data_IF_018031881458
#
_entry.id   IF_018031881458
#
_cell.length_a   1.000
_cell.length_b   1.000
_cell.length_c   1.000
_cell.angle_alpha   90.00
_cell.angle_beta   90.00
_cell.angle_gamma   90.00
#
_symmetry.space_group_name_H-M   'P 1'
#
loop_
_entity.id
_entity.type
_entity.pdbx_description
1 polymer ?
#
# COMPACT_ATOMS: atom_id res chain seq x y z
N UNK A 1 -7.49 3.30 -13.20
CA UNK A 1 -7.93 3.92 -11.73
C UNK A 1 -9.20 3.16 -11.38
N UNK A 2 -10.09 3.00 -10.05
CA UNK A 2 -10.65 1.81 -9.90
C UNK A 2 -12.41 2.40 -9.30
N UNK A 3 -12.29 3.98 -10.37
CA UNK A 3 -13.38 4.27 -10.56
C UNK A 3 -14.29 4.39 -8.57
N UNK A 4 -13.41 4.06 -7.58
CA UNK A 4 -14.16 4.35 -5.89
C UNK A 4 -14.06 5.53 -5.67
N UNK A 5 -14.77 6.20 -5.58
CA UNK A 5 -15.09 7.50 -4.86
C UNK A 5 -14.03 7.79 -3.66
N UNK A 6 -13.05 8.24 -3.62
CA UNK A 6 -12.12 8.92 -1.63
C UNK A 6 -12.93 9.63 -1.10
N UNK A 7 -14.16 9.44 0.34
CA UNK A 7 -14.28 10.29 0.92
C UNK A 7 -13.56 11.07 1.75
N UNK A 8 -12.49 10.82 1.70
CA UNK A 8 -11.47 11.32 3.16
C UNK A 8 -10.68 12.63 1.92
N UNK A 9 -10.96 13.45 3.29
CA UNK A 9 -10.27 15.03 2.38
C UNK A 9 -8.70 14.93 3.60
N UNK A 10 -7.79 14.28 2.57
CA UNK A 10 -6.53 14.89 2.91
C UNK A 10 -5.88 16.42 3.21
N UNK A 11 -6.93 17.21 2.16
CA UNK A 11 -6.16 18.46 2.33
C UNK A 11 -6.71 19.13 3.56
N UNK A 12 -7.97 19.03 3.62
CA UNK A 12 -8.24 19.65 5.15
C UNK A 12 -7.89 18.93 6.57
N UNK A 13 -7.50 17.89 6.12
CA UNK A 13 -7.03 16.83 7.38
C UNK A 13 -5.21 17.56 7.80
N UNK A 14 -4.48 17.95 6.46
CA UNK A 14 -3.22 18.34 6.52
C UNK A 14 -3.40 19.56 7.08
N UNK A 15 -4.19 20.46 6.49
CA UNK A 15 -4.69 22.19 7.04
C UNK A 15 -4.64 22.12 8.60
N UNK A 16 -5.01 20.98 9.39
CA UNK A 16 -5.32 20.93 10.61
C UNK A 16 -4.84 20.67 11.12
N UNK A 17 -3.71 19.55 11.08
CA UNK A 17 -2.70 19.36 11.67
C UNK A 17 -1.79 20.07 12.26
N UNK A 18 -1.50 19.84 13.58
CA UNK A 18 -0.24 20.64 14.23
C UNK A 18 0.95 19.57 15.13
N UNK A 19 1.68 19.88 15.53
CA UNK A 19 3.00 19.13 16.14
C UNK A 19 2.97 19.61 17.73
N UNK A 20 2.36 18.81 18.39
CA UNK A 20 1.97 19.24 20.27
C UNK A 20 3.09 18.01 20.58
N UNK A 21 3.40 18.30 22.19
CA UNK A 21 4.38 18.08 23.32
C UNK A 21 2.89 16.92 23.84
N UNK A 22 3.01 15.54 23.74
CA UNK A 22 2.49 14.51 24.40
C UNK A 22 3.65 13.78 25.17
N UNK A 23 3.24 13.75 26.31
CA UNK A 23 4.19 12.43 27.46
C UNK A 23 5.77 12.62 27.35
N UNK A 24 6.30 13.83 27.22
CA UNK A 24 7.51 14.09 26.66
C UNK A 24 7.86 14.33 24.96
N UNK A 25 7.22 13.93 24.13
CA UNK A 25 7.82 13.61 23.01
C UNK A 25 6.29 14.42 22.18
N UNK A 26 7.40 15.08 20.80
CA UNK A 26 6.10 15.79 19.88
C UNK A 26 5.69 14.74 18.53
N UNK A 27 4.17 14.98 18.81
CA UNK A 27 3.68 14.25 17.89
C UNK A 27 2.51 14.99 17.12
N UNK A 28 2.39 14.56 15.76
CA UNK A 28 1.15 14.90 15.14
C UNK A 28 -0.22 14.76 16.19
N UNK A 29 -0.42 15.68 16.36
CA UNK A 29 -2.26 15.80 16.63
C UNK A 29 -2.98 16.41 15.30
N UNK A 30 -4.07 16.47 15.34
CA UNK A 30 -5.28 16.55 14.78
C UNK A 30 -6.37 17.34 15.71
N UNK A 31 -6.88 17.80 14.92
CA UNK A 31 -8.34 18.96 15.79
C UNK A 31 -9.64 18.02 16.39
N UNK A 32 -9.54 17.80 17.04
CA UNK A 32 -10.94 17.54 17.57
C UNK A 32 -12.19 17.20 16.04
N UNK A 33 -12.51 18.38 15.63
CA UNK A 33 -13.46 18.24 14.62
C UNK A 33 -13.12 16.96 12.92
N UNK A 34 -11.67 16.70 13.39
CA UNK A 34 -11.10 15.93 11.92
C UNK A 34 -12.01 14.78 12.51
N UNK A 35 -11.61 14.34 13.68
CA UNK A 35 -12.20 12.44 14.09
C UNK A 35 -13.08 11.77 12.97
N UNK A 36 -14.36 12.43 12.26
CA UNK A 36 -14.77 12.03 11.60
C UNK A 36 -14.08 11.43 9.82
N UNK A 37 -13.53 12.72 9.77
CA UNK A 37 -12.76 12.32 8.81
C UNK A 37 -11.39 11.30 8.61
N UNK A 38 -11.21 10.98 10.08
CA UNK A 38 -9.93 9.85 10.15
C UNK A 38 -10.82 8.81 10.01
N UNK A 39 -11.77 8.73 10.67
CA UNK A 39 -12.75 7.37 10.93
C UNK A 39 -12.88 7.49 9.26
N UNK A 40 -13.54 7.97 8.50
CA UNK A 40 -13.73 7.98 6.84
C UNK A 40 -11.89 7.54 5.88
N UNK A 41 -11.12 7.75 6.53
CA UNK A 41 -10.36 7.50 5.83
C UNK A 41 -9.87 6.40 5.80
N UNK A 42 -9.65 5.42 7.52
CA UNK A 42 -9.78 4.04 7.87
C UNK A 42 -10.63 3.25 7.20
N UNK A 43 -11.62 3.61 7.21
CA UNK A 43 -13.35 3.08 6.48
C UNK A 43 -12.92 2.76 5.01
N UNK A 44 -12.33 3.97 3.71
CA UNK A 44 -12.01 3.88 2.44
C UNK A 44 -11.15 2.89 2.50
N UNK A 45 -9.90 3.03 3.35
CA UNK A 45 -8.97 1.80 3.00
C UNK A 45 -9.47 0.42 3.64
N UNK A 46 -10.22 -0.16 4.42
CA UNK A 46 -10.74 -1.24 4.53
C UNK A 46 -11.77 -1.49 3.28
N UNK A 47 -12.24 -0.03 2.83
CA UNK A 47 -12.92 -0.95 1.83
C UNK A 47 -12.44 -0.74 -0.03
N UNK A 48 -11.33 -0.01 -0.26
CA UNK A 48 -10.42 -0.51 -1.23
C UNK A 48 -9.57 -2.14 -0.97
N UNK A 49 -9.40 -2.45 0.21
CA UNK A 49 -8.44 -3.34 0.49
C UNK A 49 -9.81 -4.80 0.27
N UNK A 50 -11.27 -4.90 0.46
CA UNK A 50 -11.82 -5.70 0.15
C UNK A 50 -12.66 -5.80 -1.50
N UNK A 51 -12.61 -4.65 -1.90
CA UNK A 51 -13.27 -4.34 -3.86
C UNK A 51 -12.11 -4.33 -3.88
N UNK A 52 -10.80 -4.32 -4.16
CA UNK A 52 -9.44 -3.93 -5.27
C UNK A 52 -8.55 -4.87 -4.48
N UNK A 53 -7.95 -4.49 -3.54
CA UNK A 53 -6.12 -5.06 -3.46
C UNK A 53 -6.71 -6.75 -3.23
N UNK A 54 -7.69 -7.38 -2.61
CA UNK A 54 -7.92 -8.79 -2.35
C UNK A 54 -8.85 -9.22 -3.11
N UNK A 55 -8.68 -8.39 -4.58
CA UNK A 55 -9.94 -9.01 -4.69
C UNK A 55 -9.70 -10.51 -5.99
N UNK A 56 -10.60 -11.58 -5.60
CA UNK A 56 -10.20 -13.26 -5.54
C UNK A 56 -9.49 -13.20 -7.19
N UNK A 57 -10.10 -12.78 -8.03
CA UNK A 57 -9.02 -12.69 -9.65
C UNK A 57 -7.98 -12.09 -10.09
N UNK A 58 -8.08 -11.11 -9.06
CA UNK A 58 -6.68 -10.14 -8.78
C UNK A 58 -5.80 -11.18 -8.30
N UNK A 59 -5.81 -11.28 -7.28
CA UNK A 59 -5.08 -12.25 -6.07
C UNK A 59 -5.05 -13.51 -7.30
N UNK A 60 -5.43 -14.32 -7.65
CA UNK A 60 -5.62 -15.70 -8.72
C UNK A 60 -4.51 -15.50 -9.98
N UNK A 61 -4.56 -14.19 -10.80
CA UNK A 61 -3.73 -13.50 -11.59
C UNK A 61 -2.44 -13.44 -11.23
N UNK A 62 -2.16 -12.47 -9.90
CA UNK A 62 -0.98 -12.62 -9.36
C UNK A 62 -0.12 -13.75 -9.00
N UNK A 63 -1.01 -14.73 -8.55
CA UNK A 63 -0.25 -16.33 -7.57
C UNK A 63 0.08 -16.69 -9.43
N UNK A 64 -0.39 -16.34 -10.60
CA UNK A 64 -0.56 -17.33 -11.58
C UNK A 64 0.51 -17.01 -12.65
N UNK A 65 0.84 -15.77 -11.85
CA UNK A 65 2.04 -14.76 -12.57
C UNK A 65 3.00 -15.38 -11.92
N UNK A 66 3.29 -15.03 -10.59
CA UNK A 66 4.25 -15.75 -9.56
C UNK A 66 4.90 -16.95 -9.87
N UNK A 67 3.89 -18.10 -9.92
CA UNK A 67 4.43 -19.06 -10.55
C UNK A 67 4.65 -18.87 -12.32
N UNK A 68 4.55 -18.51 -12.92
CA UNK A 68 4.92 -18.33 -14.41
C UNK A 68 6.80 -17.77 -14.04
N UNK A 69 7.04 -17.30 -13.15
CA UNK A 69 8.09 -16.21 -13.09
C UNK A 69 9.13 -17.02 -12.37
N UNK A 70 8.49 -17.94 -11.36
CA UNK A 70 8.89 -19.16 -10.85
C UNK A 70 9.77 -20.02 -11.74
N UNK A 71 9.05 -20.63 -12.38
CA UNK A 71 9.26 -21.56 -14.00
C UNK A 71 10.55 -20.84 -14.49
N UNK A 72 9.85 -19.69 -14.73
CA UNK A 72 11.45 -19.05 -16.29
C UNK A 72 12.54 -18.56 -15.05
N UNK A 73 12.60 -18.49 -13.78
CA UNK A 73 13.97 -17.78 -12.92
C UNK A 73 14.95 -19.06 -13.81
N UNK A 74 14.89 -20.34 -14.01
CA UNK A 74 15.75 -21.12 -14.13
C UNK A 74 16.50 -20.80 -15.96
N UNK A 75 15.69 -20.03 -16.68
CA UNK A 75 15.97 -20.01 -17.63
C UNK A 75 16.36 -18.29 -18.48
N UNK A 76 15.92 -17.29 -17.57
CA UNK A 76 15.67 -15.74 -17.78
C UNK A 76 17.17 -14.99 -16.67
N UNK A 77 18.17 -14.61 -17.08
CA UNK A 77 19.27 -14.31 -16.74
C UNK A 77 19.09 -12.30 -16.77
N UNK A 78 19.46 -11.58 -15.36
CA UNK A 78 18.99 -10.50 -15.97
C UNK A 78 20.59 -10.20 -16.01
N UNK A 79 21.31 -8.99 -16.52
CA UNK A 79 22.02 -8.79 -16.42
C UNK A 79 22.29 -7.75 -15.29
N UNK A 80 23.45 -8.25 -14.35
CA UNK A 80 23.52 -7.01 -13.19
C UNK A 80 25.15 -6.27 -13.14
N UNK A 81 25.20 -6.02 -12.35
CA UNK A 81 26.72 -4.53 -12.07
C UNK A 81 27.82 -5.55 -12.40
N UNK A 82 27.79 -6.76 -12.32
CA UNK A 82 29.42 -7.54 -11.60
C UNK A 82 28.83 -9.04 -12.50
N UNK A 83 27.73 -9.57 -12.43
CA UNK A 83 27.06 -10.78 -12.94
C UNK A 83 25.56 -11.02 -13.30
N UNK A 84 25.76 -11.52 -14.17
CA UNK A 84 23.71 -12.15 -14.40
C UNK A 84 23.65 -12.77 -12.88
N UNK A 85 22.00 -12.24 -12.85
CA UNK A 85 21.20 -12.82 -12.03
C UNK A 85 20.09 -13.63 -12.43
N UNK A 86 19.32 -14.42 -11.34
CA UNK A 86 17.92 -14.93 -11.58
C UNK A 86 16.82 -13.82 -11.75
N UNK A 87 15.86 -13.69 -12.24
CA UNK A 87 14.37 -13.09 -11.45
C UNK A 87 14.54 -13.14 -10.61
N UNK A 88 14.33 -14.09 -9.69
CA UNK A 88 14.09 -13.97 -8.70
C UNK A 88 15.08 -14.29 -7.53
N UNK A 89 15.08 -12.97 -6.65
CA UNK A 89 16.95 -12.87 -5.92
C UNK A 89 16.42 -14.51 -4.52
N UNK A 90 17.42 -14.87 -4.81
CA UNK A 90 17.31 -16.48 -4.05
C UNK A 90 16.82 -15.58 -2.52
N UNK A 91 15.79 -15.00 -1.90
CA UNK A 91 15.62 -15.11 -0.53
C UNK A 91 14.21 -15.76 -0.50
N UNK A 92 13.89 -17.12 0.52
CA UNK A 92 14.47 -17.21 1.88
C UNK A 92 14.48 -18.52 1.99
#
# INVERSE_FOLDING_TARGET
MLGIANSFDHTRCMKSARVVEVDGEKQICFRDKEVQNLYEMFHTRVRLYREAYEHCVGNTIEIMISEAMKMADKFIKIPGKNKYRNIIPLSY
#
